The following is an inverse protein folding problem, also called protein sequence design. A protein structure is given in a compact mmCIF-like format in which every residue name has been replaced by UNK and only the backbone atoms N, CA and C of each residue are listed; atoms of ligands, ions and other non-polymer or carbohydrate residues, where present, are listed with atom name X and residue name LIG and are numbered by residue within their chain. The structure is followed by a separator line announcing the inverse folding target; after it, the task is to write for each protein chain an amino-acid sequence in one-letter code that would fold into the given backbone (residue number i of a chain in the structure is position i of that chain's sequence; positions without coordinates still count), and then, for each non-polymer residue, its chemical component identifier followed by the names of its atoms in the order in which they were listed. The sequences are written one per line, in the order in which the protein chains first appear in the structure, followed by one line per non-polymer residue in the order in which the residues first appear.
data_IF_835645300504
#
_entry.id   IF_835645300504
#
_cell.length_a   1.000
_cell.length_b   1.000
_cell.length_c   1.000
_cell.angle_alpha   90.00
_cell.angle_beta   90.00
_cell.angle_gamma   90.00
#
_symmetry.space_group_name_H-M   'P 1'
#
loop_
_entity.id
_entity.type
_entity.pdbx_description
1 polymer ?
#
# COMPACT_ATOMS: atom_id res chain seq x y z
N UNK A 1 -19.82 -22.27 -6.76
CA UNK A 1 -19.05 -21.72 -7.77
C UNK A 1 -17.57 -20.69 -7.37
N UNK A 2 -16.83 -21.45 -7.13
CA UNK A 2 -15.17 -20.78 -7.37
C UNK A 2 -15.59 -19.42 -8.28
N UNK A 3 -15.11 -18.18 -8.25
CA UNK A 3 -15.35 -16.86 -8.96
C UNK A 3 -14.52 -17.36 -10.02
N UNK A 4 -14.69 -17.87 -11.26
CA UNK A 4 -13.51 -18.01 -12.59
C UNK A 4 -12.35 -16.24 -12.69
N UNK A 5 -11.28 -16.90 -12.89
CA UNK A 5 -10.66 -15.80 -13.06
C UNK A 5 -11.26 -14.65 -14.09
N UNK A 6 -11.82 -13.52 -13.43
CA UNK A 6 -12.24 -12.22 -13.72
C UNK A 6 -10.69 -12.30 -15.36
N UNK A 7 -11.27 -12.02 -16.13
CA UNK A 7 -10.00 -11.60 -16.90
C UNK A 7 -10.03 -10.14 -17.25
N UNK A 8 -9.03 -9.37 -17.31
CA UNK A 8 -8.45 -8.29 -17.31
C UNK A 8 -9.50 -7.32 -18.10
N UNK A 9 -9.76 -7.75 -19.46
CA UNK A 9 -10.37 -6.86 -20.24
C UNK A 9 -12.37 -7.03 -19.20
N UNK A 10 -12.82 -8.35 -19.12
CA UNK A 10 -13.72 -7.91 -18.38
C UNK A 10 -13.92 -7.00 -16.99
N UNK A 11 -13.05 -7.29 -16.28
CA UNK A 11 -12.74 -6.06 -15.46
C UNK A 11 -12.80 -4.53 -15.70
N UNK A 12 -12.03 -4.45 -16.50
CA UNK A 12 -12.43 -2.81 -17.33
C UNK A 12 -13.43 -2.63 -17.75
N UNK A 13 -14.21 -3.59 -18.20
CA UNK A 13 -15.61 -3.04 -18.99
C UNK A 13 -16.34 -3.22 -17.86
N UNK A 14 -16.51 -3.94 -16.65
CA UNK A 14 -17.22 -3.74 -15.54
C UNK A 14 -17.07 -2.60 -14.86
N UNK A 15 -15.64 -1.81 -14.96
CA UNK A 15 -15.64 -0.96 -14.02
C UNK A 15 -15.82 0.11 -15.07
N UNK A 16 -15.83 -0.01 -15.92
CA UNK A 16 -16.22 1.46 -17.41
C UNK A 16 -17.67 1.47 -17.40
N UNK A 17 -18.48 0.28 -16.95
CA UNK A 17 -19.81 0.34 -16.93
C UNK A 17 -20.48 0.97 -15.43
N UNK A 18 -19.86 0.62 -14.59
CA UNK A 18 -19.82 1.46 -13.41
C UNK A 18 -19.96 2.93 -13.51
N UNK A 19 -18.68 3.06 -13.70
CA UNK A 19 -18.42 4.74 -13.99
C UNK A 19 -19.36 5.29 -14.99
N UNK A 20 -19.97 4.67 -16.00
CA UNK A 20 -20.74 5.75 -16.90
C UNK A 20 -22.14 5.93 -16.47
N UNK A 21 -22.67 4.90 -15.59
CA UNK A 21 -23.55 4.54 -14.92
C UNK A 21 -24.15 5.81 -13.60
N UNK A 22 -22.96 5.94 -13.00
CA UNK A 22 -22.77 6.52 -11.73
C UNK A 22 -22.25 8.35 -12.35
N UNK A 23 -22.20 8.49 -12.97
CA UNK A 23 -21.09 10.00 -13.16
C UNK A 23 -22.38 11.14 -13.37
N UNK A 24 -23.17 10.64 -13.73
CA UNK A 24 -24.66 11.57 -13.76
C UNK A 24 -25.39 11.89 -12.56
N UNK A 25 -25.13 11.05 -11.40
CA UNK A 25 -26.12 10.31 -10.49
C UNK A 25 -26.16 11.38 -9.09
N UNK A 26 -25.00 12.31 -9.12
CA UNK A 26 -24.53 12.70 -7.65
C UNK A 26 -24.19 12.39 -6.76
N UNK A 27 -24.32 11.10 -7.30
CA UNK A 27 -23.66 9.99 -5.95
C UNK A 27 -22.11 10.20 -6.09
N UNK A 28 -21.21 10.46 -4.93
CA UNK A 28 -19.72 10.33 -4.61
C UNK A 28 -19.13 9.31 -5.11
N UNK A 29 -18.25 8.72 -5.84
CA UNK A 29 -17.66 7.57 -6.37
C UNK A 29 -16.27 8.13 -6.64
N UNK A 30 -15.58 7.51 -6.11
CA UNK A 30 -13.82 7.40 -6.29
C UNK A 30 -13.33 6.23 -6.59
N UNK A 31 -12.34 5.78 -7.73
CA UNK A 31 -11.54 5.34 -7.99
C UNK A 31 -10.55 4.80 -7.54
N UNK A 32 -10.06 4.15 -6.56
CA UNK A 32 -8.76 3.72 -5.98
C UNK A 32 -7.64 3.24 -6.63
N UNK A 33 -6.68 3.54 -7.01
CA UNK A 33 -5.70 2.39 -7.49
C UNK A 33 -4.16 2.10 -6.42
N UNK A 34 -4.84 0.79 -6.52
CA UNK A 34 -3.64 0.16 -5.50
C UNK A 34 -2.74 -0.53 -6.00
N UNK A 35 -1.34 -0.23 -6.29
CA UNK A 35 -0.36 -1.07 -6.51
C UNK A 35 0.28 -2.10 -5.50
N UNK A 36 0.42 -3.08 -5.90
CA UNK A 36 1.40 -4.50 -5.62
C UNK A 36 2.92 -3.47 -5.24
N UNK A 37 3.01 -4.25 -4.02
CA UNK A 37 4.24 -3.44 -3.13
C UNK A 37 5.56 -4.13 -4.38
N UNK A 38 6.50 -3.06 -4.69
CA UNK A 38 8.14 -2.98 -4.70
C UNK A 38 8.60 -3.82 -3.81
N UNK A 39 9.14 -5.19 -3.73
CA UNK A 39 9.75 -6.25 -2.71
C UNK A 39 10.42 -6.84 -3.14
N UNK A 40 12.26 -6.24 -3.07
CA UNK A 40 12.94 -7.04 -3.24
C UNK A 40 14.39 -7.37 -2.07
N UNK A 41 14.37 -8.73 -2.41
CA UNK A 41 14.95 -9.21 -1.39
C UNK A 41 17.10 -9.26 -1.73
N UNK A 42 17.34 -9.01 -1.12
CA UNK A 42 19.21 -9.06 -0.87
C UNK A 42 19.81 -8.33 0.37
N UNK A 43 21.06 -8.78 0.06
CA UNK A 43 21.73 -8.29 1.55
C UNK A 43 21.89 -6.77 1.46
N UNK A 44 21.57 -6.35 2.93
CA UNK A 44 21.45 -5.02 3.30
C UNK A 44 22.71 -5.11 4.06
N UNK A 45 23.65 -4.22 3.81
CA UNK A 45 25.07 -4.04 4.57
C UNK A 45 25.16 -2.59 5.33
N UNK A 46 25.75 -2.86 6.71
CA UNK A 46 26.41 -1.43 7.10
C UNK A 46 27.62 -1.76 7.45
N UNK A 47 28.39 -1.15 6.86
CA UNK A 47 29.87 -0.89 6.70
C UNK A 47 30.64 0.05 7.23
N UNK A 48 31.56 0.28 8.38
CA UNK A 48 32.72 1.59 8.46
C UNK A 48 33.50 1.03 7.43
N UNK A 49 34.36 2.41 6.95
CA UNK A 49 34.98 2.31 5.98
C UNK A 49 35.82 3.54 5.99
N UNK A 50 37.09 3.35 6.98
CA UNK A 50 38.11 4.94 6.96
C UNK A 50 37.03 5.39 7.73
N UNK A 51 36.63 7.19 7.18
CA UNK A 51 35.97 7.70 8.27
C UNK A 51 34.54 7.68 8.19
N UNK A 52 33.60 6.86 7.12
CA UNK A 52 32.68 6.66 6.48
C UNK A 52 31.99 5.57 6.47
N UNK A 53 30.59 5.86 6.85
CA UNK A 53 29.52 4.46 7.16
C UNK A 53 29.15 4.49 6.06
N UNK A 54 28.57 3.27 5.74
CA UNK A 54 28.05 2.96 4.54
C UNK A 54 26.76 1.87 4.96
N UNK A 55 25.53 2.67 3.72
CA UNK A 55 24.73 1.62 3.85
C UNK A 55 24.56 1.12 2.29
N UNK A 56 24.79 -0.58 2.37
CA UNK A 56 24.94 -0.72 0.63
C UNK A 56 23.33 -2.25 0.57
N UNK A 57 23.09 -1.60 -0.81
CA UNK A 57 21.64 -2.60 -0.90
C UNK A 57 22.18 -2.85 -2.82
N UNK A 58 22.60 -4.11 -2.84
CA UNK A 58 22.87 -4.00 -4.69
C UNK A 58 23.38 -2.79 -4.90
N UNK A 59 22.51 -1.96 -5.92
CA UNK A 59 23.01 -0.41 -6.52
C UNK A 59 23.36 0.08 -5.50
N UNK A 60 22.35 0.47 -4.57
CA UNK A 60 22.36 1.08 -3.79
C UNK A 60 23.55 1.69 -2.61
N UNK A 61 23.79 2.86 -2.91
CA UNK A 61 25.24 3.09 -2.17
C UNK A 61 25.26 4.60 -1.23
N UNK A 62 24.82 4.31 0.01
CA UNK A 62 24.82 5.60 1.02
C UNK A 62 25.69 5.95 1.75
N UNK A 63 26.57 7.10 1.66
CA UNK A 63 27.48 7.32 2.39
C UNK A 63 27.88 8.24 3.90
N UNK A 64 27.99 7.84 4.65
CA UNK A 64 27.57 9.20 6.10
C UNK A 64 29.11 9.29 6.74
N UNK A 65 28.57 10.64 7.49
CA UNK A 65 29.96 11.18 8.27
C UNK A 65 29.79 10.37 9.68
N UNK A 66 28.68 9.78 10.17
CA UNK A 66 28.15 9.47 11.25
C UNK A 66 27.60 7.85 11.35
N UNK A 67 27.79 7.10 11.91
CA UNK A 67 27.45 5.69 12.34
C UNK A 67 25.94 6.10 12.17
N UNK A 68 24.73 5.37 11.01
CA UNK A 68 23.36 4.67 10.66
C UNK A 68 23.02 4.29 12.22
N UNK A 69 23.85 3.31 12.96
CA UNK A 69 23.65 2.50 13.74
C UNK A 69 23.56 3.64 15.12
N UNK A 70 23.65 4.80 15.33
CA UNK A 70 23.77 5.61 15.92
C UNK A 70 22.61 6.37 16.26
N UNK A 71 22.00 6.98 15.04
CA UNK A 71 20.89 7.49 14.87
C UNK A 71 19.83 7.21 15.89
N UNK A 72 19.22 8.27 16.50
CA UNK A 72 17.90 8.17 17.21
C UNK A 72 17.27 7.10 15.86
N UNK A 73 16.15 7.06 16.66
CA UNK A 73 14.47 5.84 15.88
C UNK A 73 13.63 6.55 15.61
N UNK A 74 13.27 7.34 14.75
CA UNK A 74 12.31 8.43 14.29
C UNK A 74 11.08 7.52 14.12
N UNK A 75 9.98 7.98 14.65
CA UNK A 75 8.69 7.50 14.35
C UNK A 75 7.87 9.13 13.57
N UNK A 76 6.01 8.88 13.24
CA UNK A 76 5.20 9.11 12.44
C UNK A 76 4.86 9.98 13.98
N UNK A 77 5.37 11.49 13.47
CA UNK A 77 4.95 13.00 14.56
C UNK A 77 3.63 13.06 14.64
N UNK A 78 2.35 12.81 13.54
CA UNK A 78 1.11 12.34 13.62
C UNK A 78 0.39 11.86 12.18
N UNK A 79 -0.36 10.67 12.80
CA UNK A 79 -1.17 9.94 12.04
C UNK A 79 -2.08 10.46 10.37
N UNK A 80 -2.59 11.52 11.08
CA UNK A 80 -3.10 12.65 9.93
C UNK A 80 -2.44 13.53 9.19
N UNK A 81 -1.18 13.80 9.11
CA UNK A 81 -0.26 14.11 8.12
C UNK A 81 0.17 13.57 6.67
N UNK A 82 -0.72 13.51 6.05
CA UNK A 82 -0.57 13.11 4.52
C UNK A 82 0.79 13.42 4.23
N UNK A 83 1.78 14.23 4.51
CA UNK A 83 2.85 14.70 4.02
C UNK A 83 3.82 13.58 4.04
N UNK A 84 3.35 12.86 5.71
CA UNK A 84 4.03 11.67 6.27
C UNK A 84 5.54 12.24 7.13
N UNK A 85 5.38 13.23 7.90
CA UNK A 85 6.62 13.93 9.04
C UNK A 85 7.08 12.95 9.97
N UNK A 86 8.30 13.11 9.91
CA UNK A 86 9.07 12.32 11.11
C UNK A 86 8.84 13.38 12.38
N UNK A 87 9.04 12.75 13.52
CA UNK A 87 9.85 13.41 14.81
C UNK A 87 10.98 13.75 15.19
N UNK A 88 11.63 13.11 14.06
CA UNK A 88 13.03 13.56 14.25
C UNK A 88 13.85 14.00 13.07
N UNK A 89 14.72 15.14 12.85
CA UNK A 89 14.58 15.14 11.37
C UNK A 89 15.51 14.29 11.00
N UNK A 90 15.99 13.69 9.25
CA UNK A 90 16.55 13.19 8.69
C UNK A 90 18.04 13.50 8.79
N UNK A 91 18.91 12.38 8.71
CA UNK A 91 20.20 12.68 8.65
C UNK A 91 20.78 12.36 7.20
N UNK A 92 21.75 13.72 7.30
CA UNK A 92 22.48 13.70 5.95
C UNK A 92 22.91 12.80 5.43
N UNK A 93 22.69 12.10 4.15
CA UNK A 93 23.59 11.28 3.70
C UNK A 93 24.15 11.48 1.88
N UNK A 94 25.28 11.14 1.70
CA UNK A 94 25.46 11.20 -0.06
C UNK A 94 24.89 9.96 -0.57
N UNK A 95 24.01 9.94 -1.36
CA UNK A 95 23.55 8.47 -2.58
C UNK A 95 25.15 8.43 -3.51
N UNK A 96 25.81 7.52 -3.62
CA UNK A 96 26.51 7.68 -4.77
C UNK A 96 26.23 6.81 -5.95
N UNK A 97 26.85 6.69 -7.06
CA UNK A 97 26.84 5.64 -7.95
C UNK A 97 27.66 4.30 -7.69
N UNK A 98 27.47 3.78 -8.13
CA UNK A 98 28.17 2.22 -7.98
C UNK A 98 28.98 1.81 -9.67
N UNK A 99 30.28 2.00 -8.81
CA UNK A 99 31.07 2.45 -10.16
C UNK A 99 32.15 0.85 -10.12
N UNK A 100 31.38 -0.32 -10.23
CA UNK A 100 31.71 -1.81 -10.10
C UNK A 100 31.54 -2.23 -8.78
N UNK A 101 31.90 -1.82 -7.93
CA UNK A 101 32.00 -1.85 -6.27
C UNK A 101 31.51 -1.05 -5.55
N UNK A 102 31.13 -1.25 -4.55
CA UNK A 102 30.70 -0.41 -3.04
C UNK A 102 32.54 0.29 -2.97
N UNK A 103 33.63 -0.53 -2.58
CA UNK A 103 34.72 -0.24 -2.18
C UNK A 103 35.48 1.12 -3.39
N UNK A 104 35.51 0.91 -4.34
CA UNK A 104 35.54 1.54 -5.69
C UNK A 104 35.40 3.18 -5.91
N UNK A 105 33.96 3.01 -5.26
CA UNK A 105 32.99 4.17 -5.45
C UNK A 105 33.30 5.03 -3.97
N UNK A 106 33.85 4.41 -3.08
CA UNK A 106 33.66 5.01 -1.67
C UNK A 106 34.72 5.22 -1.60
N UNK A 107 36.08 4.69 -2.38
CA UNK A 107 37.83 5.46 -2.86
C UNK A 107 37.40 6.66 -3.64
N UNK A 108 36.67 6.70 -4.54
CA UNK A 108 36.72 7.94 -5.55
C UNK A 108 35.99 9.00 -4.79
N UNK A 109 34.94 8.70 -3.80
CA UNK A 109 34.12 9.69 -3.38
C UNK A 109 35.40 10.10 -2.41
N UNK A 110 35.82 9.35 -1.14
CA UNK A 110 36.93 10.03 -0.68
C UNK A 110 38.02 10.89 -1.16
N UNK A 111 38.31 10.88 -2.24
CA UNK A 111 39.26 10.94 -3.00
C UNK A 111 38.69 12.27 -3.69
N UNK A 112 37.49 12.87 -3.65
CA UNK A 112 36.95 14.18 -4.60
C UNK A 112 36.87 13.43 -6.04
N UNK A 113 37.02 12.13 -6.26
CA UNK A 113 36.49 12.27 -7.88
C UNK A 113 35.45 11.44 -7.88
N UNK A 114 34.25 11.42 -7.12
CA UNK A 114 33.17 11.01 -7.22
C UNK A 114 32.10 12.15 -6.44
N UNK A 115 31.00 12.37 -6.83
CA UNK A 115 30.12 13.56 -6.52
C UNK A 115 29.13 12.59 -6.32
N UNK A 116 27.68 13.23 -4.95
CA UNK A 116 26.58 12.04 -5.15
C UNK A 116 25.81 13.01 -4.68
N UNK A 117 24.76 12.52 -4.44
CA UNK A 117 23.26 13.47 -4.81
C UNK A 117 22.71 13.20 -3.10
N UNK A 118 22.68 14.46 -2.49
CA UNK A 118 22.34 14.71 -0.63
C UNK A 118 21.09 13.62 -0.59
N UNK A 119 20.90 13.04 0.32
CA UNK A 119 19.69 12.34 0.82
C UNK A 119 19.46 12.74 2.32
N UNK A 120 17.98 12.47 2.48
CA UNK A 120 17.99 12.28 4.07
C UNK A 120 17.34 10.76 4.43
N UNK A 121 18.63 10.53 5.31
CA UNK A 121 18.04 9.13 5.91
C UNK A 121 17.14 9.27 7.51
N UNK A 122 16.62 8.06 7.79
CA UNK A 122 15.93 7.47 9.11
C UNK A 122 16.26 6.11 9.42
N UNK A 123 16.64 6.18 10.49
CA UNK A 123 16.64 4.90 11.23
C UNK A 123 14.90 4.88 11.78
N UNK A 124 14.52 3.74 11.59
CA UNK A 124 13.55 3.51 11.65
C UNK A 124 13.33 1.96 12.59
N UNK A 125 11.76 1.74 13.02
CA UNK A 125 11.84 0.25 13.62
C UNK A 125 10.05 -0.21 13.89
N UNK A 126 10.31 -1.16 13.38
CA UNK A 126 9.31 -2.22 13.60
C UNK A 126 9.68 -3.74 14.76
N UNK A 127 8.54 -4.10 14.76
CA UNK A 127 8.82 -5.56 15.75
C UNK A 127 9.83 -6.65 15.11
N UNK A 128 10.05 -6.37 13.94
CA UNK A 128 11.17 -7.38 13.32
C UNK A 128 12.68 -7.06 13.10
N UNK A 129 12.56 -5.35 14.11
CA UNK A 129 13.78 -4.66 14.14
C UNK A 129 13.83 -3.24 13.20
N UNK A 130 15.44 -3.38 13.54
CA UNK A 130 15.72 -1.90 12.79
C UNK A 130 15.79 -2.23 10.99
N UNK A 131 15.10 -0.56 10.49
CA UNK A 131 15.15 -0.41 9.16
C UNK A 131 15.56 0.69 9.18
N UNK A 132 16.23 1.51 7.73
CA UNK A 132 16.06 2.46 7.03
C UNK A 132 15.17 2.61 6.21
N UNK A 133 15.19 4.42 6.22
CA UNK A 133 14.02 5.15 5.29
C UNK A 133 14.98 6.02 5.09
N UNK A 134 14.87 6.06 3.59
CA UNK A 134 15.77 7.35 2.52
C UNK A 134 14.23 7.90 1.85
N UNK A 135 15.03 9.23 2.10
CA UNK A 135 13.71 10.44 1.29
C UNK A 135 12.34 10.08 2.01
N UNK A 136 11.96 9.50 3.18
CA UNK A 136 10.61 9.46 3.91
C UNK A 136 9.94 10.25 3.63
N UNK A 137 10.01 11.18 4.00
CA UNK A 137 9.18 12.62 4.02
C UNK A 137 8.35 12.86 2.49
N UNK A 138 7.41 13.60 2.24
CA UNK A 138 7.66 14.01 0.97
C UNK A 138 8.57 15.53 0.88
N UNK A 139 8.86 15.54 -0.29
CA UNK A 139 9.62 17.08 -0.66
C UNK A 139 9.08 18.71 -0.43
N UNK A 140 9.61 19.31 -0.82
CA UNK A 140 9.00 20.60 -0.80
C UNK A 140 8.22 20.69 -2.28
N UNK A 141 8.28 19.63 -3.38
CA UNK A 141 7.77 20.02 -4.49
C UNK A 141 6.58 18.57 -4.03
N UNK A 142 6.22 18.39 -2.89
CA UNK A 142 5.40 17.42 -2.42
C UNK A 142 5.70 15.62 -2.92
N UNK A 143 6.45 15.52 -3.82
CA UNK A 143 6.98 14.30 -4.35
C UNK A 143 7.58 13.42 -3.66
N UNK A 144 7.08 11.94 -3.65
CA UNK A 144 7.46 10.94 -2.95
C UNK A 144 8.63 9.99 -3.41
N UNK A 145 10.04 10.23 -2.88
CA UNK A 145 10.97 9.13 -3.26
C UNK A 145 11.70 7.92 -2.32
N UNK A 146 11.03 7.86 -1.53
CA UNK A 146 10.68 6.91 -0.22
C UNK A 146 12.11 5.76 -0.46
N UNK A 147 12.74 5.07 0.26
CA UNK A 147 13.80 3.67 0.12
C UNK A 147 13.47 3.59 1.25
N UNK A 148 12.96 1.97 1.51
CA UNK A 148 13.23 1.25 2.75
C UNK A 148 14.22 0.56 2.83
N UNK A 149 15.30 0.47 3.61
CA UNK A 149 16.37 -0.83 3.66
C UNK A 149 16.28 -1.76 4.55
N UNK A 150 16.03 -2.93 4.78
CA UNK A 150 15.94 -3.95 5.58
C UNK A 150 16.87 -4.91 6.17
N UNK A 151 18.19 -4.45 7.09
CA UNK A 151 19.49 -5.06 7.17
C UNK A 151 18.63 -6.89 8.07
N UNK A 152 19.43 -7.34 7.97
CA UNK A 152 19.30 -8.97 8.92
C UNK A 152 19.16 -8.84 10.32
N UNK A 153 18.04 -9.40 10.57
CA UNK A 153 17.94 -9.54 12.17
C UNK A 153 17.65 -10.55 12.32
N UNK A 154 17.27 -10.99 13.56
CA UNK A 154 17.07 -12.50 14.35
C UNK A 154 15.22 -12.69 13.90
N UNK A 155 14.35 -11.72 14.08
CA UNK A 155 12.79 -11.95 13.65
C UNK A 155 12.96 -11.87 11.86
N UNK A 156 13.65 -10.98 11.23
CA UNK A 156 13.27 -10.95 9.78
C UNK A 156 13.32 -12.24 9.19
N UNK A 157 12.27 -12.71 8.47
CA UNK A 157 13.12 -13.78 7.16
C UNK A 157 14.03 -13.79 6.41
N UNK A 158 13.77 -12.18 5.75
CA UNK A 158 15.26 -11.93 5.03
C UNK A 158 15.89 -10.49 5.37
N UNK A 159 17.00 -9.91 4.83
CA UNK A 159 16.81 -9.08 4.10
C UNK A 159 16.71 -8.23 3.01
N UNK A 160 16.66 -7.38 2.82
CA UNK A 160 15.97 -6.45 1.34
C UNK A 160 15.50 -5.27 1.57
N UNK A 161 14.83 -4.84 0.28
CA UNK A 161 14.20 -3.15 -0.15
C UNK A 161 12.87 -3.18 -0.11
N UNK A 162 12.32 -1.98 -0.12
CA UNK A 162 10.97 -1.88 -0.55
C UNK A 162 10.86 -0.61 -1.19
N UNK A 163 10.77 -0.26 -2.45
CA UNK A 163 10.48 0.76 -3.04
C UNK A 163 9.12 1.20 -2.74
N UNK A 164 9.60 2.78 -1.63
CA UNK A 164 8.72 3.07 -1.91
C UNK A 164 7.85 4.57 -2.47
N UNK A 165 8.50 5.05 -3.81
CA UNK A 165 8.68 5.86 -4.35
C UNK A 165 7.36 5.83 -5.16
N UNK A 166 6.72 6.85 -5.31
CA UNK A 166 5.24 6.74 -5.74
C UNK A 166 5.61 7.69 -7.07
N UNK A 167 5.85 6.61 -8.13
CA UNK A 167 5.89 6.93 -9.61
C UNK A 167 4.59 7.53 -10.16
N UNK A 168 3.46 6.80 -10.26
CA UNK A 168 2.44 8.09 -10.74
C UNK A 168 2.41 9.36 -9.84
N UNK A 169 1.80 9.64 -8.73
CA UNK A 169 2.01 10.42 -8.06
C UNK A 169 2.65 11.86 -8.32
N UNK A 170 4.02 11.12 -8.20
CA UNK A 170 4.99 11.96 -8.84
C UNK A 170 4.86 12.88 -10.14
N UNK A 171 4.39 11.63 -11.00
CA UNK A 171 3.85 12.00 -12.40
C UNK A 171 3.07 13.00 -12.46
N UNK A 172 1.48 12.55 -11.77
CA UNK A 172 0.49 13.40 -11.90
C UNK A 172 0.75 15.16 -11.43
N UNK A 173 1.73 14.96 -10.62
CA UNK A 173 2.28 16.24 -9.81
C UNK A 173 2.54 17.24 -10.75
N UNK A 174 3.62 16.92 -11.77
CA UNK A 174 4.09 17.33 -12.81
C UNK A 174 3.16 17.53 -13.90
N UNK A 175 2.64 16.88 -13.83
CA UNK A 175 1.74 17.34 -15.00
C UNK A 175 0.86 18.46 -14.45
N UNK A 176 -0.01 18.43 -13.25
CA UNK A 176 -0.82 19.23 -12.98
C UNK A 176 -0.05 20.59 -12.61
N UNK A 177 1.43 20.71 -12.36
CA UNK A 177 2.12 21.98 -13.01
C UNK A 177 2.25 22.38 -13.88
N UNK A 178 1.55 21.98 -15.19
CA UNK A 178 1.93 22.95 -16.31
C UNK A 178 0.56 22.64 -17.24
N UNK A 179 -0.75 22.04 -16.90
CA UNK A 179 -2.01 22.00 -17.02
C UNK A 179 -3.25 21.84 -16.17
N UNK A 180 -4.17 22.85 -16.42
CA UNK A 180 -4.99 23.15 -15.86
C UNK A 180 -6.35 22.00 -16.37
N UNK A 181 -6.25 22.11 -17.76
CA UNK A 181 -7.56 21.09 -18.44
C UNK A 181 -6.76 20.02 -19.25
N UNK A 182 -6.25 19.12 -18.68
CA UNK A 182 -5.66 17.93 -18.84
C UNK A 182 -6.59 17.45 -20.49
N UNK A 183 -5.62 17.15 -21.43
CA UNK A 183 -6.34 16.22 -22.70
C UNK A 183 -5.94 14.73 -22.40
N UNK A 184 -5.95 13.88 -23.24
CA UNK A 184 -5.61 12.75 -23.28
C UNK A 184 -4.09 12.51 -23.82
N UNK A 185 -3.79 13.23 -24.50
CA UNK A 185 -2.10 13.55 -25.28
C UNK A 185 -1.23 13.92 -23.58
N UNK A 186 -1.86 14.66 -22.87
CA UNK A 186 -0.99 14.81 -21.71
C UNK A 186 -1.15 13.44 -20.85
N UNK A 187 -2.13 12.91 -20.91
CA UNK A 187 -1.89 11.53 -19.76
C UNK A 187 -0.96 10.49 -20.84
N UNK A 188 -0.72 10.47 -22.04
CA UNK A 188 -0.04 9.68 -23.02
C UNK A 188 1.42 10.07 -22.52
N UNK A 189 1.72 11.73 -22.58
CA UNK A 189 2.44 12.23 -22.26
C UNK A 189 3.72 11.45 -20.36
N UNK A 190 2.19 11.89 -19.55
CA UNK A 190 2.29 11.59 -18.39
C UNK A 190 2.81 9.87 -18.39
N UNK A 191 1.96 9.12 -18.75
CA UNK A 191 2.45 7.60 -18.82
C UNK A 191 4.12 7.70 -19.43
N UNK A 192 4.25 7.66 -20.52
CA UNK A 192 5.26 8.27 -21.31
C UNK A 192 6.71 8.40 -20.66
N UNK A 193 6.17 9.95 -19.36
CA UNK A 193 7.32 9.81 -18.23
C UNK A 193 7.77 8.37 -17.58
N UNK A 194 6.62 7.71 -17.14
CA UNK A 194 6.84 6.82 -16.10
C UNK A 194 7.39 6.14 -17.26
N UNK A 195 7.22 5.51 -18.29
CA UNK A 195 8.12 5.11 -18.87
C UNK A 195 9.71 4.92 -19.36
N UNK A 196 9.68 5.77 -19.19
CA UNK A 196 11.12 6.76 -19.79
C UNK A 196 11.75 6.34 -18.49
N UNK A 197 11.33 6.72 -17.11
CA UNK A 197 11.92 6.72 -15.54
C UNK A 197 12.11 4.90 -16.09
N UNK A 198 11.15 4.42 -15.97
CA UNK A 198 12.02 2.48 -16.26
C UNK A 198 12.89 2.74 -16.71
N UNK A 199 13.57 2.68 -17.79
CA UNK A 199 14.41 2.70 -19.13
C UNK A 199 15.36 3.44 -18.47
N UNK A 200 15.52 4.52 -17.43
CA UNK A 200 16.56 5.19 -16.88
C UNK A 200 17.00 4.32 -15.63
N UNK A 201 16.28 3.48 -15.59
CA UNK A 201 16.35 2.57 -14.21
C UNK A 201 16.78 1.26 -14.67
N UNK A 202 16.55 0.90 -15.95
CA UNK A 202 16.66 -0.39 -16.22
C UNK A 202 18.27 -1.13 -15.69
N UNK A 203 19.70 -0.23 -15.99
CA UNK A 203 20.38 -0.18 -16.07
C UNK A 203 21.23 -0.62 -14.11
N UNK A 204 20.74 0.04 -13.49
CA UNK A 204 21.05 0.34 -12.30
C UNK A 204 20.06 0.00 -11.06
N UNK A 205 19.24 -0.50 -11.58
CA UNK A 205 17.65 -0.63 -10.58
C UNK A 205 16.95 -1.42 -11.51
N UNK A 206 17.26 -2.30 -11.70
CA UNK A 206 16.47 -3.81 -12.72
C UNK A 206 15.06 -3.90 -11.92
N UNK A 207 14.79 -4.24 -10.41
CA UNK A 207 13.82 -4.62 -9.89
C UNK A 207 12.95 -3.43 -10.32
N UNK A 208 13.36 -2.23 -9.78
CA UNK A 208 12.43 -0.95 -9.47
C UNK A 208 11.73 -0.73 -11.00
N UNK A 209 12.39 -0.90 -12.38
CA UNK A 209 12.38 -0.92 -13.20
C UNK A 209 11.39 -1.97 -14.40
N UNK A 210 11.57 -3.12 -13.52
CA UNK A 210 10.51 -4.00 -14.01
C UNK A 210 9.30 -3.60 -13.34
N UNK A 211 9.32 -3.48 -11.99
CA UNK A 211 8.21 -2.98 -11.41
C UNK A 211 7.17 -2.50 -12.00
N UNK A 212 7.87 -1.14 -12.38
CA UNK A 212 7.47 0.01 -13.04
C UNK A 212 6.37 -0.64 -14.70
N UNK A 213 7.33 -1.14 -15.43
CA UNK A 213 7.06 -2.01 -16.58
C UNK A 213 5.70 -3.06 -16.57
N UNK A 214 5.77 -4.00 -15.27
CA UNK A 214 5.50 -5.09 -15.14
C UNK A 214 3.66 -4.60 -14.21
N UNK A 215 3.95 -4.60 -13.52
CA UNK A 215 2.79 -3.93 -12.25
C UNK A 215 2.25 -2.51 -12.43
N UNK A 216 3.02 -1.35 -12.40
CA UNK A 216 2.32 -0.19 -12.56
C UNK A 216 2.12 0.63 -14.02
N UNK A 217 2.46 0.27 -14.99
CA UNK A 217 2.10 0.81 -16.07
C UNK A 217 0.87 0.31 -16.38
N UNK A 218 0.83 -1.21 -16.49
CA UNK A 218 -0.33 -1.95 -16.97
C UNK A 218 -1.76 -1.78 -16.66
N UNK A 219 -1.53 -1.37 -15.06
CA UNK A 219 -2.55 -0.73 -13.91
C UNK A 219 -3.01 0.72 -14.63
N UNK A 220 -2.09 1.40 -15.03
CA UNK A 220 -2.50 2.85 -15.23
C UNK A 220 -3.33 2.70 -16.61
N UNK A 221 -2.46 2.08 -17.52
CA UNK A 221 -3.55 2.35 -18.89
C UNK A 221 -4.84 1.76 -18.83
N UNK A 222 -4.57 0.13 -18.07
CA UNK A 222 -6.24 -0.59 -17.85
C UNK A 222 -6.88 0.66 -17.37
N UNK A 223 -6.72 1.43 -16.27
CA UNK A 223 -7.57 2.16 -15.52
C UNK A 223 -7.97 3.91 -16.67
N UNK A 224 -6.85 4.03 -17.83
CA UNK A 224 -6.99 5.05 -18.92
C UNK A 224 -8.19 4.61 -20.05
N UNK A 225 -8.01 3.21 -19.87
CA UNK A 225 -8.62 2.78 -21.24
C UNK A 225 -10.19 2.54 -20.08
N UNK A 226 -10.45 2.16 -19.24
CA UNK A 226 -11.82 1.96 -18.41
C UNK A 226 -12.06 3.56 -18.51
N UNK A 227 -11.93 4.71 -18.04
CA UNK A 227 -12.58 6.31 -18.54
C UNK A 227 -12.61 6.51 -19.52
N UNK A 228 -11.72 6.45 -20.56
CA UNK A 228 -12.35 6.15 -22.64
C UNK A 228 -13.56 5.85 -22.28
N UNK A 229 -13.81 4.10 -21.84
CA UNK A 229 -14.76 3.68 -22.42
C UNK A 229 -16.25 4.16 -21.92
N UNK A 230 -16.01 4.66 -20.52
CA UNK A 230 -17.02 5.34 -19.68
C UNK A 230 -17.16 6.52 -20.09
N UNK A 231 -16.70 7.24 -21.53
CA UNK A 231 -16.57 8.65 -21.89
C UNK A 231 -16.14 9.90 -21.02
N UNK A 232 -15.51 9.55 -20.08
CA UNK A 232 -14.96 10.41 -18.88
C UNK A 232 -13.87 11.49 -19.79
N UNK A 233 -13.81 12.72 -19.06
CA UNK A 233 -12.50 13.36 -19.75
C UNK A 233 -11.37 12.95 -19.32
N UNK A 234 -10.11 13.18 -19.57
CA UNK A 234 -9.03 13.16 -19.13
C UNK A 234 -8.68 14.18 -17.89
N UNK A 235 -9.44 14.90 -18.00
CA UNK A 235 -9.74 15.69 -16.60
C UNK A 235 -9.77 14.27 -15.13
N UNK A 236 -10.34 13.66 -15.76
CA UNK A 236 -11.04 12.50 -14.70
C UNK A 236 -9.75 11.91 -13.93
N UNK A 237 -8.67 11.91 -14.82
CA UNK A 237 -7.80 11.03 -14.47
C UNK A 237 -7.32 12.04 -13.17
N UNK A 238 -6.82 13.23 -13.35
CA UNK A 238 -6.52 14.06 -12.69
C UNK A 238 -6.97 14.48 -11.70
N UNK A 239 -8.17 14.59 -11.52
CA UNK A 239 -9.44 14.73 -10.33
C UNK A 239 -9.00 13.92 -8.91
N UNK A 240 -8.50 14.54 -8.47
CA UNK A 240 -8.38 13.71 -6.69
C UNK A 240 -9.36 13.32 -6.23
N UNK A 241 -10.87 13.70 -6.33
CA UNK A 241 -12.36 13.46 -5.68
C UNK A 241 -12.60 12.33 -6.58
N UNK A 242 -11.99 12.20 -8.13
CA UNK A 242 -12.47 10.70 -8.37
C UNK A 242 -11.64 9.82 -8.91
N UNK A 243 -10.18 9.97 -9.15
CA UNK A 243 -8.91 9.28 -8.98
C UNK A 243 -7.84 9.77 -8.01
N UNK A 244 -7.57 8.35 -7.34
CA UNK A 244 -7.26 8.61 -6.04
C UNK A 244 -5.47 7.34 -6.21
N UNK A 245 -5.05 7.75 -6.60
CA UNK A 245 -3.52 7.06 -6.16
C UNK A 245 -3.20 7.01 -4.52
N UNK A 246 -3.84 5.68 -4.11
CA UNK A 246 -3.73 5.14 -2.77
C UNK A 246 -1.80 4.32 -2.19
N UNK A 247 -1.19 4.63 -3.22
CA UNK A 247 0.36 4.19 -3.32
C UNK A 247 0.32 2.73 -3.35
N UNK A 248 0.71 1.63 -2.57
CA UNK A 248 1.12 0.12 -2.29
C UNK A 248 0.74 0.03 -1.66
N UNK A 249 -0.59 -1.68 -1.86
CA UNK A 249 -1.03 -1.98 -1.06
C UNK A 249 -0.35 -2.32 0.26
N UNK A 250 -0.59 -2.14 1.40
CA UNK A 250 -0.30 -2.24 2.64
C UNK A 250 0.48 -3.82 2.91
N UNK A 251 0.87 -4.36 4.13
CA UNK A 251 1.14 -5.83 4.65
C UNK A 251 -0.15 -6.06 5.90
N UNK A 252 -1.29 -5.98 4.84
CA UNK A 252 -2.65 -6.10 5.19
C UNK A 252 -3.50 -7.65 5.02
N UNK A 253 -3.78 -8.12 5.64
CA UNK A 253 -4.66 -9.16 5.25
C UNK A 253 -4.02 -10.35 4.46
N UNK A 254 -4.22 -10.52 3.37
CA UNK A 254 -4.07 -11.67 2.53
C UNK A 254 -2.60 -11.08 1.56
N UNK A 255 -2.47 -9.63 1.75
CA UNK A 255 -1.07 -8.96 0.89
C UNK A 255 0.10 -9.28 1.76
N UNK A 256 -0.08 -10.06 2.56
CA UNK A 256 0.42 -10.87 3.94
C UNK A 256 1.82 -11.21 2.56
N UNK A 257 0.70 -12.21 1.31
CA UNK A 257 1.56 -13.11 0.17
C UNK A 257 2.94 -11.94 -0.02
N UNK A 258 2.63 -10.92 -0.15
CA UNK A 258 4.02 -9.89 -1.26
C UNK A 258 4.81 -9.76 -0.10
N UNK A 259 4.61 -9.67 1.21
CA UNK A 259 5.30 -9.07 1.92
C UNK A 259 6.33 -10.23 3.10
N UNK A 260 5.87 -11.29 2.73
CA UNK A 260 6.38 -12.52 3.87
C UNK A 260 7.84 -12.74 3.57
N UNK A 261 8.71 -12.05 2.84
CA UNK A 261 10.08 -12.78 2.66
C UNK A 261 10.87 -11.64 3.26
N UNK A 262 10.33 -10.50 4.02
CA UNK A 262 10.85 -8.83 4.46
C UNK A 262 10.17 -9.38 5.94
N UNK A 263 8.61 -9.89 6.02
CA UNK A 263 7.96 -9.47 7.37
C UNK A 263 7.70 -10.82 7.88
N UNK A 264 8.04 -11.09 9.68
CA UNK A 264 7.90 -11.96 10.15
C UNK A 264 6.65 -12.37 10.07
N UNK A 265 5.50 -11.72 10.03
CA UNK A 265 3.51 -11.58 10.40
C UNK A 265 3.31 -11.11 9.27
N UNK A 266 2.11 -11.25 9.22
CA UNK A 266 0.69 -10.60 8.71
C UNK A 266 0.32 -9.51 9.73
N UNK A 267 0.10 -8.18 9.05
CA UNK A 267 -0.53 -6.84 9.36
C UNK A 267 0.87 -6.35 10.56
N UNK A 268 2.16 -6.46 10.47
CA UNK A 268 2.94 -5.79 10.75
C UNK A 268 3.64 -4.51 10.08
N UNK A 269 3.39 -3.26 10.36
CA UNK A 269 3.72 -2.22 9.66
C UNK A 269 5.06 -2.33 9.19
N UNK A 270 5.42 -1.60 7.98
CA UNK A 270 7.22 -2.01 6.87
C UNK A 270 7.03 -0.42 6.88
N UNK A 271 6.45 0.02 6.78
CA UNK A 271 7.08 1.24 6.18
C UNK A 271 6.07 2.30 7.10
N UNK A 272 6.48 3.64 7.26
CA UNK A 272 5.89 4.85 8.27
C UNK A 272 4.17 4.99 7.53
N UNK A 273 4.35 5.10 6.17
CA UNK A 273 2.77 5.06 6.08
C UNK A 273 1.96 3.69 5.90
N UNK A 274 2.45 2.49 6.34
CA UNK A 274 1.67 1.22 7.23
C UNK A 274 1.72 1.59 8.67
N UNK A 275 2.10 2.35 9.00
CA UNK A 275 2.11 2.46 10.78
C UNK A 275 1.46 3.60 10.46
N UNK A 276 0.95 4.64 9.77
CA UNK A 276 0.03 6.09 10.22
C UNK A 276 -1.18 5.07 9.47
N UNK A 277 -1.30 4.55 8.84
CA UNK A 277 -2.89 3.72 7.97
C UNK A 277 -3.45 2.29 9.76
N UNK A 278 -2.53 1.94 9.95
CA UNK A 278 -2.79 0.79 10.80
C UNK A 278 -1.23 0.38 12.35
N UNK A 279 -0.95 1.00 12.23
CA UNK A 279 0.10 1.07 13.34
C UNK A 279 -0.63 1.03 14.53
N UNK A 280 0.34 1.08 15.61
CA UNK A 280 -0.32 1.11 17.34
C UNK A 280 -0.96 2.39 17.21
N UNK A 281 -0.57 4.05 16.63
CA UNK A 281 -1.00 5.51 16.87
C UNK A 281 -1.66 5.19 15.19
N UNK A 282 -1.80 4.36 14.46
CA UNK A 282 -2.40 5.36 13.52
C UNK A 282 -3.73 5.79 12.72
N UNK A 283 -4.31 5.88 11.92
CA UNK A 283 -6.07 6.00 11.27
C UNK A 283 -6.50 5.13 12.26
N UNK A 284 -6.42 3.85 11.48
CA UNK A 284 -7.11 2.98 12.02
C UNK A 284 -7.25 2.90 13.56
N UNK A 285 -6.08 2.55 14.02
CA UNK A 285 -6.34 2.65 15.60
C UNK A 285 -6.95 3.68 16.19
N UNK A 286 -7.22 5.09 15.90
CA UNK A 286 -8.13 5.70 15.97
C UNK A 286 -10.10 6.04 16.03
N UNK A 287 -10.11 4.54 15.46
CA UNK A 287 -11.42 4.01 15.25
C UNK A 287 -11.99 3.27 16.28
N UNK A 288 -11.07 2.72 17.02
CA UNK A 288 -11.69 2.07 18.18
C UNK A 288 -12.07 0.70 18.04
N UNK A 289 -13.11 0.49 18.52
CA UNK A 289 -14.06 -1.31 18.40
C UNK A 289 -15.03 -1.07 17.04
N UNK A 290 -14.95 -1.60 16.41
CA UNK A 290 -15.68 -1.86 15.29
C UNK A 290 -16.39 -3.23 15.19
N UNK A 291 -17.72 -3.52 14.42
CA UNK A 291 -18.30 -4.79 14.44
C UNK A 291 -17.87 -5.00 12.30
N UNK A 292 -17.56 -6.23 12.47
CA UNK A 292 -17.67 -6.61 10.84
C UNK A 292 -18.59 -7.89 10.69
N UNK A 293 -19.16 -7.52 9.71
CA UNK A 293 -20.60 -8.33 9.12
C UNK A 293 -19.69 -9.18 8.01
N UNK A 294 -20.22 -10.48 8.14
CA UNK A 294 -19.25 -11.24 6.78
C UNK A 294 -20.07 -12.33 6.11
N UNK A 295 -20.25 -12.74 5.12
CA UNK A 295 -20.96 -14.41 4.96
C UNK A 295 -19.86 -15.39 5.56
N UNK A 296 -20.35 -16.31 6.25
CA UNK A 296 -19.11 -17.51 6.66
C UNK A 296 -19.24 -18.90 5.14
N UNK A 297 -19.08 -20.06 5.70
CA UNK A 297 -18.90 -20.91 4.87
C UNK A 297 -20.50 -21.52 4.93
N UNK A 298 -20.30 -22.88 3.66
CA UNK A 298 -21.37 -23.36 4.07
C UNK A 298 -21.56 -24.51 4.54
N UNK A 299 -22.19 -24.85 5.79
CA UNK A 299 -22.00 -26.23 6.24
C UNK A 299 -22.97 -27.48 5.91
N UNK A 300 -22.70 -28.41 5.60
CA UNK A 300 -23.66 -29.63 5.45
C UNK A 300 -24.11 -30.18 7.07
N UNK A 301 -25.01 -30.47 6.90
CA UNK A 301 -25.90 -31.09 7.71
C UNK A 301 -26.13 -32.31 7.47
N UNK A 302 -25.84 -33.91 7.94
CA UNK A 302 -26.39 -34.50 7.50
C UNK A 302 -27.67 -35.36 8.67
N UNK A 303 -28.58 -35.70 8.34
CA UNK A 303 -29.35 -36.02 9.55
C UNK A 303 -29.45 -37.70 9.57
N UNK A 304 -29.64 -38.01 10.81
CA UNK A 304 -29.34 -39.56 10.95
C UNK A 304 -30.41 -40.37 10.92
N UNK A 305 -31.38 -39.93 10.16
CA UNK A 305 -32.68 -40.51 9.96
C UNK A 305 -33.11 -40.56 8.47
N UNK A 306 -32.37 -39.05 7.47
CA UNK A 306 -32.97 -39.64 6.21
C UNK A 306 -32.70 -39.00 5.06
N UNK A 307 -31.55 -39.26 3.98
CA UNK A 307 -31.08 -38.81 2.71
C UNK A 307 -31.33 -37.20 2.28
N UNK A 308 -31.65 -36.57 3.23
CA UNK A 308 -32.57 -34.88 2.94
C UNK A 308 -31.02 -34.45 3.42
N UNK A 309 -30.50 -33.35 2.70
CA UNK A 309 -29.18 -32.73 2.89
C UNK A 309 -29.70 -30.97 3.21
N UNK A 310 -29.93 -30.72 4.45
CA UNK A 310 -30.07 -29.23 4.53
C UNK A 310 -28.57 -28.44 4.74
N UNK A 311 -28.83 -27.55 3.85
CA UNK A 311 -27.35 -26.10 3.41
C UNK A 311 -27.83 -25.34 4.33
N UNK A 312 -26.97 -25.06 5.27
CA UNK A 312 -27.18 -23.34 6.16
C UNK A 312 -25.99 -22.80 5.96
N UNK A 313 -26.52 -21.41 5.77
CA UNK A 313 -25.51 -20.33 5.03
C UNK A 313 -25.32 -19.81 6.22
N UNK A 314 -23.49 -19.68 6.43
CA UNK A 314 -23.47 -19.08 8.11
C UNK A 314 -23.31 -17.64 7.74
N UNK A 315 -23.54 -16.89 8.67
CA UNK A 315 -22.90 -15.54 8.53
C UNK A 315 -22.43 -15.09 9.97
N UNK A 316 -21.29 -14.47 10.13
CA UNK A 316 -20.18 -14.08 11.36
C UNK A 316 -20.69 -12.33 11.08
N UNK A 317 -20.57 -12.46 12.54
CA UNK A 317 -20.73 -11.07 13.29
C UNK A 317 -19.38 -11.07 13.87
N UNK A 318 -18.49 -9.96 14.32
CA UNK A 318 -17.05 -10.01 14.74
C UNK A 318 -16.60 -8.73 15.39
N UNK A 319 -16.50 -8.32 16.47
CA UNK A 319 -15.80 -7.53 17.45
C UNK A 319 -14.45 -7.34 16.90
N UNK A 320 -13.95 -6.05 16.49
CA UNK A 320 -12.86 -5.89 15.71
C UNK A 320 -12.29 -4.79 16.67
N UNK A 321 -10.81 -4.67 17.54
CA UNK A 321 -10.28 -3.65 17.87
C UNK A 321 -9.30 -3.21 17.03
N UNK A 322 -9.40 -2.23 16.34
CA UNK A 322 -8.70 -1.47 15.80
C UNK A 322 -7.46 -1.16 15.97
N UNK A 323 -7.45 -1.20 17.29
CA UNK A 323 -6.27 -0.28 17.92
C UNK A 323 -5.13 -1.69 17.94
N UNK A 324 -5.43 -3.02 17.93
CA UNK A 324 -4.71 -4.43 17.75
C UNK A 324 -4.51 -4.52 16.59
N UNK A 325 -4.43 -4.00 15.32
CA UNK A 325 -4.71 -4.49 14.02
C UNK A 325 -3.78 -4.48 13.74
N UNK A 326 -2.41 -3.45 14.53
CA UNK A 326 -0.90 -4.06 14.12
C UNK A 326 -0.58 -5.17 15.41
N UNK A 327 -1.17 -5.57 15.93
CA UNK A 327 -0.13 -6.58 17.40
C UNK A 327 -0.58 -8.02 16.97
N UNK A 328 0.38 -9.12 17.09
CA UNK A 328 0.62 -10.26 17.00
C UNK A 328 -0.86 -10.88 17.28
N UNK A 329 -1.92 -10.80 18.40
CA UNK A 329 -2.93 -11.10 18.87
C UNK A 329 -4.11 -10.70 16.99
N UNK A 330 -3.86 -9.72 16.48
CA UNK A 330 -4.58 -8.69 15.56
C UNK A 330 -5.77 -8.69 16.02
N UNK A 331 -6.73 -8.30 15.39
CA UNK A 331 -7.94 -7.18 15.47
C UNK A 331 -9.29 -7.70 15.99
N UNK A 332 -9.41 -9.54 16.40
CA UNK A 332 -10.66 -9.92 16.59
C UNK A 332 -10.42 -10.30 18.12
N UNK A 333 -11.67 -9.70 18.41
CA UNK A 333 -12.02 -9.64 20.40
C UNK A 333 -12.99 -11.06 20.16
N UNK A 334 -14.31 -10.93 19.39
CA UNK A 334 -15.07 -12.02 19.64
C UNK A 334 -15.58 -12.11 18.42
N UNK A 335 -16.42 -12.99 18.48
CA UNK A 335 -16.80 -14.00 16.93
C UNK A 335 -17.90 -14.37 17.56
N UNK A 336 -18.91 -14.12 17.09
CA UNK A 336 -20.53 -14.85 16.94
C UNK A 336 -20.95 -14.99 15.22
N UNK A 337 -21.19 -16.51 15.61
CA UNK A 337 -21.74 -16.99 14.24
C UNK A 337 -23.28 -18.06 14.29
N UNK A 338 -24.17 -17.57 12.89
CA UNK A 338 -25.05 -17.61 13.27
C UNK A 338 -25.06 -18.64 11.71
N UNK A 339 -26.32 -19.33 12.11
CA UNK A 339 -27.01 -20.32 10.72
C UNK A 339 -28.27 -19.79 10.30
N UNK A 340 -27.93 -19.61 8.96
CA UNK A 340 -29.27 -18.95 8.16
C UNK A 340 -30.13 -20.51 7.63
N UNK A 341 -31.02 -21.40 7.53
CA UNK A 341 -31.54 -22.14 6.85
C UNK A 341 -31.85 -21.35 5.20
N UNK A 342 -30.89 -22.38 4.25
CA UNK A 342 -30.70 -21.80 2.92
C UNK A 342 -31.91 -21.00 1.84
N UNK A 343 -33.05 -21.03 2.63
CA UNK A 343 -34.32 -21.21 1.87
C UNK A 343 -34.75 -19.70 2.13
N UNK A 344 -34.64 -18.90 3.05
CA UNK A 344 -34.99 -17.65 3.51
C UNK A 344 -34.44 -16.03 2.55
N UNK A 345 -34.98 -16.21 1.78
CA UNK A 345 -34.77 -14.72 1.33
C UNK A 345 -35.50 -13.35 1.72
N UNK A 346 -34.62 -13.23 2.92
CA UNK A 346 -35.43 -11.84 3.66
C UNK A 346 -34.96 -10.46 2.51
N UNK A 347 -35.57 -9.78 2.18
CA UNK A 347 -35.98 -8.46 1.82
C UNK A 347 -35.30 -7.49 3.04
N UNK A 348 -34.20 -6.78 2.47
CA UNK A 348 -34.19 -5.52 3.48
C UNK A 348 -34.73 -4.61 3.08
N UNK A 349 -36.29 -4.38 3.94
CA UNK A 349 -36.78 -3.22 3.34
C UNK A 349 -36.15 -1.60 4.42
N UNK A 350 -35.97 -0.96 3.42
CA UNK A 350 -35.33 0.34 4.08
C UNK A 350 -36.40 0.74 5.55
N UNK A 351 -35.83 0.85 6.42
CA UNK A 351 -36.22 1.57 7.70
C UNK A 351 -36.07 2.52 8.14
N UNK A 352 -37.32 3.34 7.91
CA UNK A 352 -37.77 4.57 7.93
C UNK A 352 -37.13 5.50 9.54
N UNK A 353 -36.96 4.99 10.47
CA UNK A 353 -36.52 5.31 11.85
C UNK A 353 -34.76 4.24 12.15
N UNK A 354 -34.51 5.12 12.61
CA UNK A 354 -32.93 4.70 13.22
C UNK A 354 -33.10 3.83 14.31
N UNK A 355 -32.29 2.36 13.87
CA UNK A 355 -31.75 1.31 14.70
C UNK A 355 -31.00 1.98 15.37
N UNK A 356 -31.73 1.36 16.95
CA UNK A 356 -31.06 1.62 18.27
C UNK A 356 -30.78 0.06 17.91
N UNK A 357 -29.15 -0.51 18.59
CA UNK A 357 -28.41 -1.42 18.46
C UNK A 357 -28.87 -2.33 19.71
N UNK A 358 -29.91 -3.24 19.73
CA UNK A 358 -30.72 -3.98 20.72
C UNK A 358 -31.77 -3.77 21.09
N UNK A 359 -32.70 -2.87 20.07
CA UNK A 359 -33.96 -2.99 19.92
C UNK A 359 -34.52 -4.05 19.40
N UNK A 360 -35.30 -4.97 20.08
CA UNK A 360 -35.93 -6.27 19.33
C UNK A 360 -37.34 -5.62 18.76
N UNK A 361 -37.52 -5.72 17.58
CA UNK A 361 -38.25 -5.24 16.42
C UNK A 361 -39.87 -5.86 17.02
N UNK A 362 -40.70 -4.85 18.27
CA UNK A 362 -41.66 -5.44 18.26
C UNK A 362 -43.03 -5.23 17.48
N UNK A 363 -43.27 -6.52 16.84
CA UNK A 363 -44.64 -6.40 15.55
C UNK A 363 -43.62 -6.47 14.03
N UNK A 364 -43.29 -7.64 13.44
CA UNK A 364 -43.56 -7.73 11.82
C UNK A 364 -44.31 -8.45 11.58
N UNK A 365 -45.68 -7.60 11.11
CA UNK A 365 -46.79 -8.67 11.07
C UNK A 365 -46.71 -8.62 9.39
N UNK A 366 -46.97 -9.53 9.25
CA UNK A 366 -46.88 -10.26 7.77
C UNK A 366 -47.89 -9.66 6.87
N UNK A 367 -48.48 -9.51 6.35
CA UNK A 367 -49.34 -9.62 4.83
C UNK A 367 -49.10 -10.65 4.32
#
# INVERSE_FOLDING_TARGET
MRAGATHRDEFEKDLAHFLDTFKNTGALFSAELRFRPMIDVGEVELTKYFDIHILTYKNYLYVSDTSLDTLTTASISDSHDHALKMDTPGHKVIQLELKGNWRKSADLYLRGKLAGTPCLIHKLQNEDGIYFGVNVERNQARKCYAKFFYPKSIARPNSGHIDGERYLLNAIIDTKATTNNASWQDIDALIQSIKNKARTLACAFQASSNYIEKDLIPLIESYVRTLKMARLPASSFLDKELTMDTGQICNLGRAYNEYKFLASRQDLPMTPNHERAFGKKGDLANEGTVFRLSPGGRQRISNKLGRTYTKEDEFIIEELDLTSTSSEDGQSKQHYKFFLPGNVVKSMKKLDEPIIVGQIPTRVTYE
#
